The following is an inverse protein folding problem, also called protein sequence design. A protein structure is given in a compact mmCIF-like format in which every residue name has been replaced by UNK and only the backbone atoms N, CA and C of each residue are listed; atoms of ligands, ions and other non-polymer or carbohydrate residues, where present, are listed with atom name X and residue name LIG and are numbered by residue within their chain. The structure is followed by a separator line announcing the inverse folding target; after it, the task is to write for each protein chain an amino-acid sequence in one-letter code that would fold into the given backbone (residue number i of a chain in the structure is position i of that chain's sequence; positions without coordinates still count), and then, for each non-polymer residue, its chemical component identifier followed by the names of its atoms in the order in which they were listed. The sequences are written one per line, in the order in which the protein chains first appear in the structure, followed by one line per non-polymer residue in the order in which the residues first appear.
data_IF_429962536779
#
_entry.id   IF_429962536779
#
_cell.length_a   1.000
_cell.length_b   1.000
_cell.length_c   1.000
_cell.angle_alpha   90.00
_cell.angle_beta   90.00
_cell.angle_gamma   90.00
#
_symmetry.space_group_name_H-M   'P 1'
#
loop_
_entity.id
_entity.type
_entity.pdbx_description
1 polymer ?
#
# COMPACT_ATOMS: atom_id res chain seq x y z
N UNK A 1 2.92 -61.09 3.97
CA UNK A 1 2.78 -61.15 4.97
C UNK A 1 1.45 -59.80 5.29
N UNK A 2 1.00 -60.31 6.03
CA UNK A 2 0.08 -58.97 6.89
C UNK A 2 0.30 -58.02 7.80
N UNK A 3 -0.37 -57.26 7.94
CA UNK A 3 -0.22 -56.28 9.29
C UNK A 3 -1.53 -56.82 10.22
N UNK A 4 -0.47 -57.10 11.16
CA UNK A 4 -1.54 -58.21 12.03
C UNK A 4 -2.37 -56.30 13.47
N UNK A 5 -3.43 -56.84 13.77
CA UNK A 5 -4.50 -55.88 14.35
C UNK A 5 -3.72 -54.81 15.54
N UNK A 6 -2.89 -55.44 16.11
CA UNK A 6 -1.57 -55.00 17.07
C UNK A 6 -0.69 -54.03 16.61
N UNK A 7 -0.07 -54.43 15.43
CA UNK A 7 0.25 -53.18 14.60
C UNK A 7 0.00 -51.73 14.39
N UNK A 8 -1.61 -52.45 13.60
CA UNK A 8 -2.63 -51.03 13.34
C UNK A 8 -2.85 -50.53 14.71
N UNK A 9 -3.34 -50.78 15.77
CA UNK A 9 -3.23 -50.21 16.60
C UNK A 9 -2.33 -49.16 17.53
N UNK A 10 -1.06 -49.48 17.44
CA UNK A 10 -0.34 -49.30 17.99
C UNK A 10 0.02 -47.94 17.21
N UNK A 11 0.15 -48.19 15.89
CA UNK A 11 0.44 -46.83 14.71
C UNK A 11 -1.01 -45.45 15.33
N UNK A 12 -1.98 -45.87 15.09
CA UNK A 12 -3.24 -45.22 15.47
C UNK A 12 -2.95 -44.76 16.80
N UNK A 13 -2.80 -45.03 17.71
CA UNK A 13 -2.41 -44.27 19.51
C UNK A 13 -1.21 -43.21 19.04
N UNK A 14 -0.37 -43.54 18.43
CA UNK A 14 0.90 -42.96 17.92
C UNK A 14 0.78 -41.54 17.22
N UNK A 15 -0.08 -41.86 16.30
CA UNK A 15 -0.75 -40.84 15.48
C UNK A 15 -1.63 -39.28 15.85
N UNK A 16 -2.34 -39.78 17.01
CA UNK A 16 -3.02 -38.87 17.67
C UNK A 16 -2.53 -38.15 19.00
N UNK A 17 -0.85 -38.62 19.66
CA UNK A 17 -0.38 -38.13 20.25
C UNK A 17 0.19 -36.56 19.33
N UNK A 18 0.93 -37.06 18.61
CA UNK A 18 1.70 -36.01 17.98
C UNK A 18 0.75 -34.95 17.19
N UNK A 19 -0.66 -35.34 17.11
CA UNK A 19 -1.58 -34.05 16.42
C UNK A 19 -2.25 -33.22 17.50
N UNK A 20 -2.05 -33.41 19.26
CA UNK A 20 -2.25 -32.76 19.86
C UNK A 20 -1.25 -32.21 20.39
N UNK A 21 -0.07 -32.42 20.31
CA UNK A 21 1.31 -30.66 20.25
C UNK A 21 1.34 -30.40 19.75
N UNK A 22 1.20 -30.73 18.54
CA UNK A 22 1.12 -29.36 17.21
C UNK A 22 0.14 -28.42 17.42
N UNK A 23 -0.99 -28.77 18.00
CA UNK A 23 -2.66 -27.85 18.35
C UNK A 23 -2.28 -26.89 19.44
N UNK A 24 -1.58 -27.47 20.58
CA UNK A 24 -1.77 -26.67 22.04
C UNK A 24 -0.20 -25.70 21.40
N UNK A 25 0.76 -25.85 20.82
CA UNK A 25 1.95 -24.92 20.01
C UNK A 25 1.31 -23.84 19.70
N UNK A 26 0.05 -24.04 18.84
CA UNK A 26 0.04 -23.23 18.03
C UNK A 26 -1.45 -22.32 18.68
N UNK A 27 -2.28 -22.77 19.23
CA UNK A 27 -2.83 -21.67 20.14
C UNK A 27 -2.29 -21.26 21.56
N UNK A 28 -1.83 -21.43 22.31
CA UNK A 28 -0.60 -20.62 23.28
C UNK A 28 0.41 -20.07 22.64
N UNK A 29 0.42 -19.80 21.40
CA UNK A 29 1.40 -18.53 20.19
C UNK A 29 1.02 -17.51 21.05
N UNK A 30 1.64 -16.47 20.98
CA UNK A 30 1.12 -15.15 21.42
C UNK A 30 0.85 -14.54 20.12
N UNK A 31 -0.04 -13.63 19.82
CA UNK A 31 -0.33 -13.00 18.98
C UNK A 31 1.00 -12.14 18.14
N UNK A 32 1.82 -12.52 17.04
CA UNK A 32 2.79 -11.46 17.09
C UNK A 32 2.05 -9.94 16.06
N UNK A 33 3.04 -9.13 17.33
CA UNK A 33 2.59 -7.93 17.13
C UNK A 33 3.72 -7.34 15.62
N UNK A 34 2.84 -7.94 14.46
CA UNK A 34 3.76 -7.19 13.46
C UNK A 34 4.30 -5.78 13.29
N UNK A 35 5.24 -5.31 14.34
CA UNK A 35 5.77 -4.34 14.24
C UNK A 35 6.57 -4.05 13.34
N UNK A 36 6.50 -2.87 12.75
CA UNK A 36 7.31 -2.38 11.32
C UNK A 36 8.58 -2.31 11.68
N UNK A 37 9.50 -2.69 10.75
CA UNK A 37 10.84 -1.40 11.21
C UNK A 37 10.60 0.04 11.15
N UNK A 38 11.81 0.87 11.74
CA UNK A 38 11.42 2.04 11.81
C UNK A 38 11.82 2.37 9.88
N UNK A 39 11.00 3.50 9.06
CA UNK A 39 10.87 3.79 7.93
C UNK A 39 9.94 2.93 7.11
N UNK A 40 9.58 2.28 7.89
CA UNK A 40 8.34 1.20 7.28
C UNK A 40 7.18 2.39 7.05
N UNK A 41 6.28 1.70 6.05
CA UNK A 41 4.67 2.62 5.57
C UNK A 41 3.50 1.88 6.46
N UNK A 42 3.65 0.88 7.22
CA UNK A 42 2.41 0.10 7.85
C UNK A 42 2.49 1.36 9.19
N UNK A 43 0.82 1.40 9.11
CA UNK A 43 0.29 2.57 10.20
C UNK A 43 0.58 3.79 10.32
N UNK A 44 1.00 4.22 9.03
CA UNK A 44 1.26 5.79 8.63
C UNK A 44 0.45 6.33 7.61
N UNK A 45 0.13 7.39 7.69
CA UNK A 45 -1.28 7.81 6.90
C UNK A 45 -0.02 8.14 4.85
N UNK A 46 -0.48 7.27 4.39
CA UNK A 46 -0.21 7.25 3.10
C UNK A 46 -0.78 8.76 2.09
N UNK A 47 0.02 9.46 1.61
CA UNK A 47 -0.68 10.68 0.77
C UNK A 47 -0.12 10.36 -1.01
N UNK A 48 -1.08 10.38 -2.17
CA UNK A 48 -0.99 10.77 -3.21
C UNK A 48 -0.38 11.93 -3.55
N UNK A 49 0.48 11.33 -4.44
CA UNK A 49 1.19 13.01 -5.33
C UNK A 49 0.64 12.31 -7.01
N UNK A 50 -0.08 13.54 -7.81
CA UNK A 50 -0.20 13.34 -9.41
C UNK A 50 0.85 14.28 -9.79
N UNK A 51 1.57 14.18 -10.39
CA UNK A 51 2.88 14.86 -10.80
C UNK A 51 2.49 15.12 -12.35
N UNK A 52 1.73 14.59 -12.98
CA UNK A 52 1.26 15.05 -14.03
C UNK A 52 1.22 16.12 -14.99
N UNK A 53 2.09 17.58 -14.28
CA UNK A 53 2.00 19.01 -14.64
C UNK A 53 3.43 18.68 -16.04
N UNK A 54 3.23 19.34 -16.95
CA UNK A 54 4.14 20.03 -17.32
C UNK A 54 4.33 21.03 -18.01
N UNK A 55 5.40 21.67 -18.52
CA UNK A 55 5.29 23.07 -19.38
C UNK A 55 6.70 22.78 -20.50
N UNK A 56 6.90 23.79 -21.64
CA UNK A 56 7.64 23.79 -22.34
C UNK A 56 9.19 24.29 -21.68
N UNK A 57 9.71 22.84 -22.25
CA UNK A 57 11.35 22.90 -21.43
C UNK A 57 11.61 22.26 -20.19
N UNK A 58 10.68 21.35 -19.87
CA UNK A 58 11.00 20.77 -18.42
C UNK A 58 11.69 18.98 -18.44
N UNK A 59 11.63 19.02 -19.99
CA UNK A 59 12.56 17.73 -19.79
C UNK A 59 11.14 16.68 -20.27
N UNK A 60 9.75 16.79 -20.38
CA UNK A 60 8.60 16.01 -20.66
C UNK A 60 8.75 15.86 -22.21
N UNK A 61 8.50 14.35 -22.10
CA UNK A 61 8.45 14.46 -23.97
C UNK A 61 7.13 15.28 -24.31
N UNK A 62 5.89 15.46 -23.61
CA UNK A 62 5.00 16.48 -24.07
C UNK A 62 5.33 18.02 -24.48
N UNK A 63 6.76 18.40 -23.64
CA UNK A 63 6.97 20.07 -24.14
C UNK A 63 6.21 20.65 -24.40
N UNK A 64 4.51 21.01 -23.51
CA UNK A 64 3.84 21.60 -23.64
C UNK A 64 3.21 22.14 -22.11
N UNK A 65 2.44 22.56 -22.35
CA UNK A 65 1.71 23.11 -20.91
C UNK A 65 0.50 22.09 -20.42
N UNK A 66 0.45 20.78 -19.74
CA UNK A 66 -0.12 19.94 -19.91
C UNK A 66 -1.04 19.57 -18.20
N UNK A 67 -1.77 19.58 -17.96
CA UNK A 67 -2.67 19.89 -17.20
C UNK A 67 -2.83 21.37 -16.68
N UNK A 68 -2.30 22.86 -17.37
CA UNK A 68 -1.99 23.88 -16.87
C UNK A 68 -3.03 25.09 -17.90
N UNK A 69 -3.80 24.65 -19.33
CA UNK A 69 -4.28 24.99 -19.56
C UNK A 69 -5.17 23.81 -20.73
N UNK A 70 -6.06 24.21 -21.17
CA UNK A 70 -6.64 23.74 -22.73
C UNK A 70 -5.72 24.29 -23.89
N UNK A 71 -5.46 24.94 -24.24
CA UNK A 71 -4.37 25.30 -25.53
C UNK A 71 -2.94 24.91 -24.54
N UNK A 72 -2.53 23.84 -25.37
CA UNK A 72 -1.05 23.62 -24.33
C UNK A 72 0.22 24.03 -25.37
N UNK A 73 -0.22 24.81 -26.92
CA UNK A 73 0.83 25.09 -27.14
C UNK A 73 1.09 26.71 -26.78
N UNK A 74 0.40 27.12 -25.69
CA UNK A 74 0.83 28.31 -25.50
C UNK A 74 0.70 28.71 -24.12
N UNK A 75 1.65 29.96 -23.47
CA UNK A 75 1.16 29.84 -21.75
C UNK A 75 0.18 29.77 -21.21
N UNK A 76 -0.33 29.16 -20.03
CA UNK A 76 -1.24 29.82 -19.59
C UNK A 76 -1.27 31.07 -19.23
N UNK A 77 -2.39 32.16 -19.11
CA UNK A 77 -3.51 32.82 -19.55
C UNK A 77 -4.63 32.97 -18.60
N UNK A 78 -5.03 34.16 -17.82
CA UNK A 78 -6.43 33.83 -17.47
C UNK A 78 -7.50 33.75 -18.63
N UNK A 79 -7.36 33.74 -19.60
CA UNK A 79 -7.97 33.12 -20.69
C UNK A 79 -7.44 32.34 -21.74
N UNK A 80 -6.63 31.11 -21.10
CA UNK A 80 -6.31 29.95 -21.40
C UNK A 80 -5.52 28.78 -20.20
N UNK A 81 -6.91 29.06 -19.25
CA UNK A 81 -6.09 28.00 -18.15
C UNK A 81 -7.40 26.71 -18.18
N UNK A 82 -7.06 25.84 -17.30
CA UNK A 82 -7.68 24.67 -16.69
C UNK A 82 -7.29 24.70 -15.52
N UNK A 83 -6.98 25.15 -14.73
CA UNK A 83 -6.38 25.25 -12.90
C UNK A 83 -7.32 26.23 -12.61
N UNK A 84 -8.21 25.43 -11.99
CA UNK A 84 -9.46 26.43 -11.12
C UNK A 84 -9.29 26.50 -9.52
N UNK A 85 -8.30 25.67 -9.30
CA UNK A 85 -7.72 25.00 -7.59
C UNK A 85 -7.02 25.92 -7.15
N UNK A 86 -7.44 27.50 -6.83
CA UNK A 86 -7.00 28.06 -5.90
C UNK A 86 -7.32 27.77 -4.38
N UNK A 87 -5.94 27.66 -3.74
CA UNK A 87 -6.71 26.92 -2.22
C UNK A 87 -7.30 28.46 -1.37
N UNK A 88 -8.19 27.63 -0.55
CA UNK A 88 -8.95 29.12 -0.20
C UNK A 88 -7.90 29.85 1.02
N UNK A 89 -7.77 30.96 0.36
CA UNK A 89 -6.93 32.12 1.00
C UNK A 89 -7.36 32.76 2.25
N UNK A 90 -8.97 32.57 2.53
CA UNK A 90 -9.55 33.52 3.28
C UNK A 90 -9.33 33.41 4.86
N UNK A 91 -8.69 32.27 5.36
CA UNK A 91 -8.13 32.19 6.61
C UNK A 91 -6.36 33.25 6.65
N UNK A 92 -5.55 33.70 5.65
CA UNK A 92 -4.78 34.56 5.92
C UNK A 92 -5.51 36.13 6.14
N UNK A 93 -4.78 36.57 7.17
CA UNK A 93 -5.12 37.96 7.54
C UNK A 93 -4.56 38.92 6.58
N UNK A 94 -3.07 38.53 6.01
CA UNK A 94 -2.20 39.52 5.53
C UNK A 94 -1.37 38.54 4.43
N UNK A 95 -1.61 40.07 3.43
CA UNK A 95 -0.39 39.22 2.29
C UNK A 95 1.09 39.91 1.42
#
# INVERSE_FOLDING_TARGET
MGVTRRVFLRAAIAATAVGTVGATGTVLAPTASAASSPGDVVGRISVGYQGWFACVADGAPINGWWHWSQDWGRSPSPNNTNITCWPDVREYTNT
#
